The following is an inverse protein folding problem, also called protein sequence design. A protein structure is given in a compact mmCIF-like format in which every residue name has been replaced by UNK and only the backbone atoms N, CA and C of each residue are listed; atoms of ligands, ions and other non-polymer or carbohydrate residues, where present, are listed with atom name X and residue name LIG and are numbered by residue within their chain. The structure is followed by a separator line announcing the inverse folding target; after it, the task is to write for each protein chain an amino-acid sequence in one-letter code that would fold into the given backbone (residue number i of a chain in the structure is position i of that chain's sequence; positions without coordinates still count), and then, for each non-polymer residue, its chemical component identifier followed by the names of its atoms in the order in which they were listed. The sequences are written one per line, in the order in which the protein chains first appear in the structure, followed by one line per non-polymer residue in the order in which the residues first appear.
data_IF_243554408033
#
_entry.id   IF_243554408033
#
_cell.length_a   1.000
_cell.length_b   1.000
_cell.length_c   1.000
_cell.angle_alpha   90.00
_cell.angle_beta   90.00
_cell.angle_gamma   90.00
#
_symmetry.space_group_name_H-M   'P 1'
#
loop_
_entity.id
_entity.type
_entity.pdbx_description
1 polymer ?
#
# COMPACT_ATOMS: atom_id res chain seq x y z
N UNK A 1 66.97 -23.42 14.90
CA UNK A 1 66.54 -21.61 14.21
C UNK A 1 64.90 -21.90 13.94
N UNK A 2 63.98 -21.99 14.85
CA UNK A 2 62.32 -21.99 13.81
C UNK A 2 62.44 -20.67 13.47
N UNK A 3 62.21 -20.85 12.25
CA UNK A 3 61.91 -19.15 11.05
C UNK A 3 60.75 -19.14 11.32
N UNK A 4 61.12 -17.70 11.85
CA UNK A 4 60.18 -16.34 11.94
C UNK A 4 58.77 -15.91 11.26
N UNK A 5 58.85 -16.86 9.91
CA UNK A 5 58.02 -16.86 9.06
C UNK A 5 56.44 -17.57 9.25
N UNK A 6 56.84 -18.78 10.69
CA UNK A 6 56.03 -19.46 11.39
C UNK A 6 55.27 -19.03 12.29
N UNK A 7 56.10 -18.43 13.20
CA UNK A 7 55.15 -17.50 14.01
C UNK A 7 54.24 -16.26 13.52
N UNK A 8 54.57 -15.68 12.19
CA UNK A 8 53.52 -14.60 11.48
C UNK A 8 52.20 -15.62 11.49
N UNK A 9 52.40 -16.29 10.52
CA UNK A 9 51.43 -17.15 9.92
C UNK A 9 50.75 -17.81 10.89
N UNK A 10 50.99 -18.22 12.02
CA UNK A 10 49.77 -18.66 12.93
C UNK A 10 49.33 -17.60 13.87
N UNK A 11 49.96 -16.39 13.65
CA UNK A 11 49.43 -14.89 14.65
C UNK A 11 48.30 -14.39 13.60
N UNK A 12 48.51 -14.04 12.05
CA UNK A 12 47.72 -14.23 11.19
C UNK A 12 46.13 -15.11 11.28
N UNK A 13 46.54 -16.39 11.17
CA UNK A 13 45.11 -17.11 11.45
C UNK A 13 44.50 -17.16 12.89
N UNK A 14 45.20 -16.64 13.67
CA UNK A 14 44.34 -16.91 14.93
C UNK A 14 43.50 -15.49 15.11
N UNK A 15 43.91 -13.98 14.55
CA UNK A 15 43.26 -13.04 14.19
C UNK A 15 42.30 -13.23 13.11
N UNK A 16 42.28 -13.85 12.38
CA UNK A 16 41.13 -14.12 11.09
C UNK A 16 39.91 -14.85 12.15
N UNK A 17 40.32 -15.75 12.89
CA UNK A 17 39.25 -16.93 13.46
C UNK A 17 38.85 -16.03 14.73
N UNK A 18 39.37 -14.84 15.06
CA UNK A 18 38.97 -13.95 16.58
C UNK A 18 37.81 -13.26 15.86
N UNK A 19 38.41 -12.60 14.40
CA UNK A 19 37.51 -12.02 13.60
C UNK A 19 36.26 -12.35 13.36
N UNK A 20 36.19 -13.68 12.25
CA UNK A 20 34.67 -14.33 12.37
C UNK A 20 33.61 -14.68 13.70
N UNK A 21 34.34 -14.48 14.82
CA UNK A 21 33.61 -15.33 16.00
C UNK A 21 32.69 -13.87 16.50
N UNK A 22 33.54 -13.09 15.96
CA UNK A 22 33.07 -11.38 16.69
C UNK A 22 31.72 -10.98 15.99
N UNK A 23 31.74 -11.43 14.59
CA UNK A 23 30.48 -10.99 14.10
C UNK A 23 28.82 -12.01 14.14
N UNK A 24 28.73 -12.46 15.56
CA UNK A 24 27.68 -13.57 16.18
C UNK A 24 26.60 -11.89 17.36
N UNK A 25 26.28 -11.45 17.00
CA UNK A 25 25.14 -10.74 17.65
C UNK A 25 25.77 -9.66 18.09
N UNK A 26 25.94 -8.75 17.11
CA UNK A 26 25.21 -7.42 17.09
C UNK A 26 24.22 -7.27 16.86
N UNK A 27 22.72 -6.62 17.26
CA UNK A 27 21.60 -6.42 16.45
C UNK A 27 21.99 -5.03 16.01
N UNK A 28 21.62 -4.91 14.57
CA UNK A 28 22.12 -4.09 13.70
C UNK A 28 21.21 -2.55 14.65
N UNK A 29 21.54 -1.80 14.81
CA UNK A 29 20.57 -0.51 15.52
C UNK A 29 19.46 -0.31 15.00
N UNK A 30 19.59 -0.84 13.57
CA UNK A 30 17.95 -0.13 12.62
C UNK A 30 16.89 -1.80 12.58
N UNK A 31 17.32 -2.64 12.98
CA UNK A 31 16.67 -4.21 13.25
C UNK A 31 15.56 -3.92 13.60
N UNK A 32 14.39 -2.65 13.53
CA UNK A 32 12.97 -2.55 14.34
C UNK A 32 12.17 -3.77 14.09
N UNK A 33 11.60 -4.34 14.93
CA UNK A 33 10.37 -5.58 14.95
C UNK A 33 9.05 -5.16 13.88
N UNK A 34 8.98 -4.14 13.63
CA UNK A 34 7.90 -3.57 12.98
C UNK A 34 9.02 -2.15 11.94
N UNK A 35 9.32 -2.40 10.42
CA UNK A 35 9.94 -1.53 9.73
C UNK A 35 9.20 -0.07 9.48
N UNK A 36 7.93 -1.01 8.56
CA UNK A 36 6.87 0.23 8.66
C UNK A 36 5.57 -0.22 9.61
N UNK A 37 4.91 1.24 10.55
CA UNK A 37 4.22 1.60 11.48
C UNK A 37 3.25 2.40 10.61
N UNK A 38 2.38 1.79 9.85
CA UNK A 38 2.09 2.55 8.65
C UNK A 38 0.14 3.29 9.27
N UNK A 39 0.11 3.87 8.52
CA UNK A 39 -1.48 4.80 8.80
C UNK A 39 -2.03 5.04 6.72
N UNK A 40 -2.66 4.41 6.52
CA UNK A 40 -3.42 4.78 5.07
C UNK A 40 -4.60 5.52 5.11
N UNK A 41 -4.73 6.59 4.59
CA UNK A 41 -5.88 7.04 4.44
C UNK A 41 -6.20 8.53 3.21
N UNK A 42 -7.41 8.59 2.82
CA UNK A 42 -7.48 9.28 2.03
C UNK A 42 -6.92 10.86 2.22
N UNK A 43 -6.47 11.68 1.36
CA UNK A 43 -5.47 12.96 1.28
C UNK A 43 -7.02 13.97 1.65
N UNK A 44 -6.46 14.61 2.82
CA UNK A 44 -7.91 15.81 3.19
C UNK A 44 -8.46 16.54 1.91
N UNK A 45 -9.41 16.86 2.03
CA UNK A 45 -9.66 18.61 1.22
C UNK A 45 -9.10 19.79 1.55
N UNK A 46 -9.09 20.70 1.06
CA UNK A 46 -8.33 21.96 1.64
C UNK A 46 -8.14 22.59 2.61
N UNK A 47 -9.46 22.77 2.41
CA UNK A 47 -10.36 23.31 4.21
C UNK A 47 -9.83 22.05 5.44
N UNK A 48 -9.29 21.25 5.21
CA UNK A 48 -9.21 19.77 5.84
C UNK A 48 -7.72 19.94 6.27
N UNK A 49 -6.48 20.46 5.69
CA UNK A 49 -5.09 20.51 5.92
C UNK A 49 -4.48 20.47 6.84
N UNK A 50 -5.03 21.94 7.37
CA UNK A 50 -4.32 22.24 9.07
C UNK A 50 -5.31 21.52 10.33
N UNK A 51 -6.26 20.62 10.20
CA UNK A 51 -6.53 19.94 11.04
C UNK A 51 -5.80 18.23 10.72
N UNK A 52 -5.46 18.16 9.52
CA UNK A 52 -4.86 16.90 9.48
C UNK A 52 -3.63 16.78 9.96
N UNK A 53 -2.78 17.91 9.69
CA UNK A 53 -1.43 18.38 10.41
C UNK A 53 -1.82 18.47 11.55
N UNK A 54 -2.62 18.68 12.53
CA UNK A 54 -2.60 18.93 13.90
C UNK A 54 -2.99 17.44 14.48
N UNK A 55 -3.52 16.29 13.45
CA UNK A 55 -3.65 15.26 13.75
C UNK A 55 -2.67 14.64 13.48
N UNK A 56 -1.59 14.38 12.91
CA UNK A 56 -0.16 14.31 12.08
C UNK A 56 0.82 14.25 13.26
N UNK A 57 0.08 15.60 13.90
CA UNK A 57 1.54 16.10 14.88
C UNK A 57 1.38 15.65 16.44
N UNK A 58 -0.33 15.28 16.68
CA UNK A 58 -0.81 15.00 17.53
C UNK A 58 -0.97 13.35 18.27
N UNK A 59 -1.15 12.82 17.05
CA UNK A 59 -1.58 11.12 17.52
C UNK A 59 -0.85 10.49 16.30
N UNK A 60 -0.52 10.90 15.07
CA UNK A 60 0.15 10.03 14.41
C UNK A 60 1.95 10.04 14.74
N UNK A 61 2.18 10.93 14.81
CA UNK A 61 4.00 10.77 15.43
C UNK A 61 3.93 10.42 16.50
N UNK A 62 3.29 10.88 18.10
CA UNK A 62 3.35 9.77 19.50
C UNK A 62 3.29 8.71 19.33
N UNK A 63 1.99 7.92 18.07
CA UNK A 63 1.80 6.82 18.08
C UNK A 63 3.17 5.69 17.97
N UNK A 64 4.13 6.65 16.80
CA UNK A 64 5.45 6.36 16.06
C UNK A 64 4.94 5.65 15.03
N UNK A 65 4.07 6.03 14.38
CA UNK A 65 3.86 5.95 12.72
C UNK A 65 4.94 6.93 11.99
N UNK A 66 5.56 6.17 11.23
CA UNK A 66 6.78 6.60 10.65
C UNK A 66 6.33 6.41 9.08
N UNK A 67 5.10 5.87 8.75
CA UNK A 67 5.02 5.59 7.16
C UNK A 67 3.58 6.05 7.32
N UNK A 68 3.08 7.71 6.24
CA UNK A 68 1.79 7.96 5.95
C UNK A 68 1.63 7.43 4.58
N UNK A 69 0.59 6.94 4.40
CA UNK A 69 0.08 6.34 2.55
C UNK A 69 -1.48 7.65 2.23
N UNK A 70 -0.96 8.27 1.24
CA UNK A 70 -2.17 8.78 1.11
C UNK A 70 -3.20 8.67 -0.46
N UNK A 71 -4.28 8.19 0.01
CA UNK A 71 -5.41 8.17 -0.94
C UNK A 71 -5.24 9.43 -2.06
N UNK A 72 -4.47 9.90 -3.16
CA UNK A 72 -4.06 10.91 -3.61
C UNK A 72 -5.38 11.25 -4.81
N UNK A 73 -5.23 10.20 -5.74
CA UNK A 73 -6.09 10.13 -7.23
C UNK A 73 -5.95 11.69 -7.25
N UNK A 74 -7.17 12.00 -7.92
CA UNK A 74 -7.20 13.42 -8.59
C UNK A 74 -7.09 14.60 -8.02
N UNK A 75 -7.33 14.27 -6.58
CA UNK A 75 -7.53 15.66 -5.22
C UNK A 75 -5.95 16.06 -5.19
N UNK A 76 -5.21 16.17 -6.25
CA UNK A 76 -4.13 17.66 -6.15
C UNK A 76 -4.04 18.39 -7.88
N UNK A 77 -3.60 19.45 -8.29
CA UNK A 77 -3.75 20.40 -8.54
C UNK A 77 -2.86 19.87 -9.78
N UNK A 78 -2.86 19.07 -10.26
CA UNK A 78 -2.02 18.54 -11.74
C UNK A 78 -1.94 19.55 -12.77
N UNK A 79 -0.79 19.98 -13.07
CA UNK A 79 -0.16 20.65 -14.23
C UNK A 79 -0.45 20.02 -15.15
N UNK A 80 0.24 18.68 -15.13
CA UNK A 80 0.38 18.19 -16.42
C UNK A 80 -1.07 17.92 -16.92
N UNK A 81 -2.12 17.69 -16.75
CA UNK A 81 -3.44 16.86 -17.05
C UNK A 81 -4.13 17.99 -16.40
N UNK A 82 -4.64 18.69 -16.39
CA UNK A 82 -5.34 19.92 -15.38
C UNK A 82 -6.87 19.26 -15.37
N UNK A 83 -7.47 18.72 -16.38
CA UNK A 83 -8.96 18.31 -17.18
C UNK A 83 -8.84 16.97 -15.70
N UNK A 84 -8.04 16.64 -14.88
CA UNK A 84 -7.91 15.27 -14.56
C UNK A 84 -8.21 15.54 -12.98
N UNK A 85 -7.97 17.50 -12.72
CA UNK A 85 -8.31 17.42 -11.24
C UNK A 85 -9.86 17.42 -10.85
N UNK A 86 -9.87 17.02 -9.15
CA UNK A 86 -11.41 17.33 -8.85
C UNK A 86 -11.44 18.61 -8.78
N UNK A 87 -12.88 18.94 -8.15
CA UNK A 87 -13.29 20.60 -8.14
C UNK A 87 -12.43 21.18 -6.98
N UNK A 88 -12.32 20.35 -5.65
CA UNK A 88 -11.68 20.94 -4.55
C UNK A 88 -10.24 20.30 -4.58
N UNK A 89 -9.46 20.14 -5.39
CA UNK A 89 -8.22 19.54 -5.29
C UNK A 89 -6.76 20.34 -4.24
N UNK A 90 -6.03 19.69 -3.47
CA UNK A 90 -5.18 20.34 -2.70
C UNK A 90 -4.07 21.19 -3.73
N UNK A 91 -3.43 22.11 -3.40
CA UNK A 91 -2.69 23.16 -4.14
C UNK A 91 -1.06 22.31 -4.11
N UNK A 92 -0.51 22.72 -4.78
CA UNK A 92 1.23 22.09 -4.27
C UNK A 92 1.90 22.99 -2.56
N UNK A 93 0.76 24.36 -2.46
CA UNK A 93 1.11 24.77 -1.67
C UNK A 93 0.65 24.15 0.23
N UNK A 94 -0.19 23.67 -0.17
CA UNK A 94 -1.46 22.67 0.90
C UNK A 94 -0.50 21.25 1.16
N UNK A 95 0.18 21.22 -0.32
CA UNK A 95 1.03 19.23 0.11
C UNK A 95 1.99 19.86 0.57
N UNK A 96 2.89 20.73 0.51
CA UNK A 96 4.10 21.22 1.37
C UNK A 96 3.21 21.21 3.05
N UNK A 97 2.76 21.82 3.36
CA UNK A 97 2.64 21.68 4.27
C UNK A 97 2.53 20.43 5.23
N UNK A 98 1.96 19.77 4.75
CA UNK A 98 1.55 18.25 5.07
C UNK A 98 2.96 18.03 5.08
N UNK A 99 3.82 17.82 3.83
CA UNK A 99 5.30 16.95 4.18
C UNK A 99 6.25 17.71 4.87
N UNK A 100 5.77 19.04 5.10
CA UNK A 100 6.92 19.67 6.24
C UNK A 100 6.80 19.20 7.61
N UNK A 101 5.00 18.91 7.58
CA UNK A 101 4.48 18.13 8.95
C UNK A 101 4.97 16.91 9.32
N UNK A 102 5.31 16.12 8.35
CA UNK A 102 5.49 14.91 7.95
C UNK A 102 6.97 14.39 8.65
N UNK A 103 8.20 15.29 7.76
CA UNK A 103 9.33 15.49 8.15
C UNK A 103 9.71 15.94 9.45
N UNK A 104 9.09 16.71 9.99
CA UNK A 104 9.51 16.74 11.67
C UNK A 104 9.50 15.78 12.63
N UNK A 105 8.67 14.97 12.07
CA UNK A 105 8.43 13.45 12.76
C UNK A 105 8.95 12.30 12.24
N UNK A 106 10.28 12.75 10.87
CA UNK A 106 10.77 11.67 10.35
C UNK A 106 9.42 10.35 9.60
N UNK A 107 8.23 11.09 9.24
CA UNK A 107 7.25 10.18 8.93
C UNK A 107 7.34 10.16 7.53
N UNK A 108 7.70 8.77 6.53
CA UNK A 108 7.80 9.03 4.98
C UNK A 108 5.91 8.76 4.54
N UNK A 109 6.39 10.11 3.24
CA UNK A 109 4.68 10.09 2.75
C UNK A 109 5.00 9.50 1.87
N UNK A 110 3.77 8.56 1.67
CA UNK A 110 3.74 7.87 -0.02
C UNK A 110 2.63 7.92 -0.52
N UNK A 111 2.24 8.78 -1.87
CA UNK A 111 0.96 8.78 -2.11
C UNK A 111 0.65 7.88 -3.09
N UNK A 112 -0.58 8.09 -3.16
CA UNK A 112 -1.54 7.15 -4.09
C UNK A 112 -1.91 7.32 -5.17
N UNK A 113 -2.25 7.02 -6.45
CA UNK A 113 -3.36 6.69 -7.23
C UNK A 113 -3.80 5.67 -8.17
N UNK A 114 -5.65 5.16 -7.68
CA UNK A 114 -5.22 3.77 -7.79
C UNK A 114 -5.07 3.24 -9.40
N UNK A 115 -4.64 2.62 -10.25
CA UNK A 115 -4.28 2.45 -11.28
C UNK A 115 -4.45 1.33 -11.86
N UNK A 116 -4.61 1.04 -12.79
CA UNK A 116 -5.40 0.03 -13.97
C UNK A 116 -6.92 -0.49 -13.35
N UNK A 117 -6.95 -1.04 -11.62
CA UNK A 117 -8.12 -1.14 -11.70
C UNK A 117 -8.45 0.38 -11.00
N UNK A 118 -10.11 0.37 -10.47
CA UNK A 118 -11.07 1.55 -9.85
C UNK A 118 -11.01 2.53 -10.37
N UNK A 119 -10.74 2.53 -11.75
CA UNK A 119 -11.57 3.44 -12.70
C UNK A 119 -12.92 3.40 -12.69
N UNK A 120 -13.69 3.05 -12.07
CA UNK A 120 -15.11 3.39 -11.77
C UNK A 120 -15.56 3.23 -10.23
N UNK A 121 -16.69 3.77 -9.76
CA UNK A 121 -16.86 3.62 -8.52
C UNK A 121 -19.06 3.89 -8.45
N UNK A 122 -19.73 2.92 -8.26
CA UNK A 122 -20.81 3.06 -8.09
C UNK A 122 -21.25 2.96 -9.98
N UNK A 123 -22.18 4.27 -9.68
CA UNK A 123 -22.96 4.59 -11.01
C UNK A 123 -21.87 5.36 -11.63
N UNK A 124 -20.26 5.90 -11.71
CA UNK A 124 -19.61 7.12 -12.30
C UNK A 124 -18.65 6.27 -12.72
N UNK A 125 -17.82 6.68 -13.65
CA UNK A 125 -16.57 6.84 -14.21
C UNK A 125 -15.64 7.98 -13.31
N UNK A 126 -14.29 7.26 -12.72
CA UNK A 126 -13.16 8.22 -12.51
C UNK A 126 -12.91 9.25 -13.50
N UNK A 127 -11.99 10.34 -13.09
CA UNK A 127 -11.68 10.94 -13.83
C UNK A 127 -10.55 10.60 -15.30
N UNK A 128 -10.05 9.43 -14.77
CA UNK A 128 -9.14 9.05 -16.02
C UNK A 128 -9.67 8.65 -17.20
N UNK A 129 -10.97 7.86 -17.30
CA UNK A 129 -11.79 7.23 -18.30
C UNK A 129 -12.78 8.28 -18.60
N UNK A 130 -13.26 9.38 -17.75
CA UNK A 130 -14.18 10.63 -18.13
C UNK A 130 -13.33 11.27 -19.21
N UNK A 131 -12.18 12.08 -18.93
CA UNK A 131 -11.09 12.27 -19.58
C UNK A 131 -11.06 11.77 -21.39
N UNK A 132 -10.51 10.04 -20.53
CA UNK A 132 -9.66 9.60 -22.06
C UNK A 132 -10.30 8.36 -22.40
N UNK A 133 -12.14 8.01 -22.40
CA UNK A 133 -12.87 7.50 -22.95
C UNK A 133 -12.27 6.03 -23.64
N UNK A 134 -10.72 6.48 -24.03
CA UNK A 134 -10.37 5.44 -25.23
C UNK A 134 -9.11 4.70 -24.65
N UNK A 135 -9.56 4.46 -23.51
CA UNK A 135 -8.11 4.01 -22.41
C UNK A 135 -9.13 2.86 -21.84
N UNK A 136 -10.65 3.14 -21.92
CA UNK A 136 -11.77 2.24 -20.82
C UNK A 136 -11.13 0.95 -21.52
N UNK A 137 -10.96 -0.45 -20.68
CA UNK A 137 -10.74 -1.74 -20.94
C UNK A 137 -12.22 -2.39 -21.87
N UNK A 138 -13.28 -2.03 -21.33
CA UNK A 138 -14.84 -2.44 -21.53
C UNK A 138 -15.58 -1.45 -21.95
N UNK A 139 -15.56 -0.53 -22.78
CA UNK A 139 -16.05 0.43 -23.09
C UNK A 139 -17.57 -0.06 -23.57
N UNK A 140 -17.71 -1.30 -23.56
CA UNK A 140 -19.52 -2.09 -23.95
C UNK A 140 -19.73 -1.56 -22.76
N UNK A 141 -19.81 -2.12 -21.71
CA UNK A 141 -19.72 -2.05 -20.14
C UNK A 141 -20.74 -0.48 -19.51
N UNK A 142 -21.85 -0.46 -19.53
CA UNK A 142 -22.35 0.88 -19.35
C UNK A 142 -22.16 1.04 -18.09
N UNK A 143 -22.02 1.75 -17.05
CA UNK A 143 -22.40 2.53 -15.76
C UNK A 143 -24.03 2.27 -15.82
N UNK A 144 -24.50 1.64 -14.30
CA UNK A 144 -25.86 1.84 -14.19
C UNK A 144 -26.08 3.51 -13.83
N UNK A 145 -27.16 3.83 -14.36
CA UNK A 145 -27.77 4.94 -13.50
C UNK A 145 -28.31 4.95 -12.30
N UNK A 146 -28.48 3.57 -11.70
CA UNK A 146 -28.57 3.81 -10.07
C UNK A 146 -27.89 2.58 -9.58
N UNK A 147 -27.06 2.70 -8.69
CA UNK A 147 -26.18 1.78 -8.22
C UNK A 147 -27.36 0.75 -7.09
N UNK A 148 -26.87 -0.63 -7.31
CA UNK A 148 -27.48 -1.53 -6.33
C UNK A 148 -26.36 -2.02 -5.78
N UNK A 149 -26.07 -2.68 -4.34
CA UNK A 149 -25.13 -3.30 -3.59
C UNK A 149 -26.11 -4.62 -3.72
N UNK A 150 -25.57 -5.60 -3.50
CA UNK A 150 -24.49 -6.04 -3.97
C UNK A 150 -24.34 -6.23 -5.43
N UNK A 151 -23.07 -5.61 -6.06
CA UNK A 151 -23.00 -5.62 -7.72
C UNK A 151 -21.91 -6.96 -8.11
N UNK A 152 -22.46 -8.03 -9.02
CA UNK A 152 -22.31 -9.30 -9.04
C UNK A 152 -21.08 -9.42 -10.13
N UNK A 153 -21.35 -7.93 -10.67
CA UNK A 153 -20.40 -7.49 -11.92
C UNK A 153 -19.17 -7.26 -11.87
N UNK A 154 -18.77 -6.73 -10.73
CA UNK A 154 -17.62 -5.89 -10.80
C UNK A 154 -18.08 -4.16 -11.17
N UNK A 155 -19.02 -4.19 -11.20
CA UNK A 155 -18.80 -2.77 -12.56
C UNK A 155 -18.75 -1.49 -11.72
N UNK A 156 -18.35 -1.43 -10.62
CA UNK A 156 -17.11 -0.44 -10.78
C UNK A 156 -15.93 -0.37 -9.68
N UNK A 157 -15.54 -1.38 -10.23
CA UNK A 157 -13.68 -1.27 -10.63
C UNK A 157 -13.56 -1.35 -12.29
N UNK A 158 -14.07 -0.90 -12.67
CA UNK A 158 -13.80 -0.55 -14.14
C UNK A 158 -12.06 -0.66 -14.30
N UNK A 159 -11.40 -1.08 -14.78
CA UNK A 159 -9.92 -0.76 -15.63
C UNK A 159 -9.43 0.19 -17.00
N UNK A 160 -8.57 0.52 -16.80
CA UNK A 160 -7.78 0.91 -18.20
C UNK A 160 -7.21 0.13 -19.21
N UNK A 161 -6.99 0.23 -20.08
CA UNK A 161 -6.33 -0.95 -20.85
C UNK A 161 -5.34 -0.32 -20.97
N UNK A 162 -3.85 -1.90 -20.46
CA UNK A 162 -2.94 -1.41 -20.20
C UNK A 162 -1.92 -1.65 -21.47
N UNK A 163 -2.72 -2.20 -22.44
CA UNK A 163 -1.63 -1.69 -23.65
C UNK A 163 -2.37 -0.92 -24.56
N UNK A 164 -2.20 0.37 -24.13
CA UNK A 164 -3.28 1.37 -24.74
C UNK A 164 -1.89 2.23 -25.22
N UNK A 165 -1.45 2.32 -26.70
CA UNK A 165 -0.06 3.23 -26.79
C UNK A 165 -0.17 4.47 -26.05
N UNK A 166 -1.37 4.91 -25.60
CA UNK A 166 -0.54 6.42 -25.07
C UNK A 166 -1.06 6.55 -23.54
N UNK A 167 -1.70 5.43 -23.12
CA UNK A 167 -2.09 5.60 -21.36
C UNK A 167 -0.98 5.90 -20.57
N UNK A 168 -0.25 5.64 -20.63
CA UNK A 168 1.47 5.68 -19.60
C UNK A 168 1.99 6.80 -20.24
N UNK A 169 1.61 7.70 -20.82
CA UNK A 169 1.89 9.12 -21.52
C UNK A 169 1.77 10.08 -20.01
N UNK A 170 -0.04 9.57 -20.09
CA UNK A 170 -0.76 10.65 -18.57
C UNK A 170 -0.39 10.00 -17.08
N UNK A 171 -0.77 8.38 -17.44
CA UNK A 171 -0.31 7.77 -15.88
C UNK A 171 0.90 8.25 -15.67
N UNK A 172 2.10 8.17 -16.30
CA UNK A 172 3.87 8.40 -16.10
C UNK A 172 4.01 9.99 -15.70
N UNK A 173 2.91 10.92 -16.25
CA UNK A 173 3.21 12.10 -16.19
C UNK A 173 2.49 12.68 -14.80
N UNK A 174 1.66 12.13 -14.41
CA UNK A 174 0.70 12.19 -12.90
C UNK A 174 1.60 11.67 -11.64
N UNK A 175 2.10 10.19 -12.20
CA UNK A 175 3.62 9.79 -11.13
C UNK A 175 3.85 10.86 -10.65
N UNK A 176 5.18 11.20 -11.50
CA UNK A 176 6.11 12.15 -11.15
C UNK A 176 5.62 13.23 -10.63
N UNK A 177 4.41 14.05 -11.60
CA UNK A 177 4.63 15.51 -10.63
C UNK A 177 3.85 15.08 -9.23
N UNK A 178 3.12 13.84 -8.88
CA UNK A 178 2.59 13.33 -7.47
C UNK A 178 3.96 13.23 -6.43
N UNK A 179 5.55 12.29 -7.09
CA UNK A 179 5.88 12.00 -6.33
C UNK A 179 7.21 13.26 -6.43
N UNK A 180 7.08 14.41 -7.30
CA UNK A 180 7.96 15.89 -6.78
C UNK A 180 7.14 16.64 -5.87
N UNK A 181 5.78 16.39 -5.97
CA UNK A 181 5.01 17.57 -4.95
C UNK A 181 5.43 16.74 -3.41
N UNK A 182 5.28 15.44 -2.98
CA UNK A 182 5.20 15.46 -2.22
C UNK A 182 6.60 14.84 -1.47
N UNK A 183 7.81 15.00 -2.42
CA UNK A 183 9.24 15.43 -2.22
C UNK A 183 9.46 13.61 -1.94
N UNK A 184 8.65 12.34 -2.16
CA UNK A 184 8.78 11.26 -2.09
C UNK A 184 9.70 10.01 -2.94
N UNK A 185 10.59 9.19 -1.97
CA UNK A 185 10.81 7.95 -2.58
C UNK A 185 10.56 6.89 -2.91
N UNK A 186 8.89 7.08 -3.15
CA UNK A 186 7.86 5.45 -3.10
C UNK A 186 6.59 5.99 -3.70
N UNK A 187 5.86 5.35 -4.37
CA UNK A 187 4.91 5.25 -4.82
C UNK A 187 3.96 4.40 -4.84
N UNK A 188 2.40 4.78 -4.41
CA UNK A 188 1.55 3.45 -4.05
C UNK A 188 0.63 3.30 -5.17
N UNK A 189 0.78 2.25 -6.31
CA UNK A 189 0.02 2.50 -7.32
C UNK A 189 -1.30 1.56 -7.61
N UNK A 190 -1.97 1.65 -6.16
CA UNK A 190 -2.98 0.58 -6.14
C UNK A 190 -3.57 -0.75 -6.73
N UNK A 191 -3.78 -1.26 -7.88
CA UNK A 191 -3.49 -2.26 -8.57
C UNK A 191 -4.68 -3.39 -8.00
N UNK A 192 -5.31 -2.74 -6.73
CA UNK A 192 -6.49 -3.92 -6.41
C UNK A 192 -7.82 -4.26 -7.43
N UNK A 193 -8.72 -4.71 -6.68
CA UNK A 193 -9.63 -5.16 -7.31
C UNK A 193 -9.63 -5.08 -8.63
N UNK A 194 -8.72 -5.59 -9.64
CA UNK A 194 -8.99 -5.90 -11.12
C UNK A 194 -9.24 -6.50 -11.60
N UNK A 195 -10.81 -6.29 -11.38
CA UNK A 195 -12.00 -7.47 -12.20
C UNK A 195 -11.79 -7.59 -13.75
N UNK A 196 -11.79 -6.77 -14.49
CA UNK A 196 -11.84 -6.77 -15.73
C UNK A 196 -10.61 -6.11 -16.06
N UNK A 197 -10.18 -7.26 -16.84
CA UNK A 197 -8.85 -7.15 -17.21
C UNK A 197 -8.57 -8.18 -19.02
N UNK A 198 -7.93 -8.22 -19.97
CA UNK A 198 -8.19 -8.81 -20.96
C UNK A 198 -9.60 -9.43 -21.31
N UNK A 199 -10.19 -8.19 -21.31
CA UNK A 199 -11.68 -8.36 -21.83
C UNK A 199 -11.44 -8.48 -23.78
N UNK A 200 -12.36 -9.78 -24.34
CA UNK A 200 -12.86 -10.23 -25.82
C UNK A 200 -13.27 -8.86 -26.38
N UNK A 201 -13.36 -8.04 -26.13
CA UNK A 201 -14.22 -6.94 -26.49
C UNK A 201 -12.71 -5.76 -27.09
N UNK A 202 -11.71 -5.49 -25.96
CA UNK A 202 -10.62 -5.12 -25.69
C UNK A 202 -9.39 -5.42 -26.92
N UNK A 203 -9.48 -4.87 -28.46
CA UNK A 203 -8.90 -5.10 -29.58
C UNK A 203 -7.28 -5.27 -29.45
N UNK A 204 -7.28 -4.97 -28.55
CA UNK A 204 -5.38 -4.91 -27.75
C UNK A 204 -5.12 -5.84 -26.65
N UNK A 205 -6.15 -6.26 -25.65
CA UNK A 205 -6.09 -6.83 -24.35
C UNK A 205 -6.62 -8.39 -24.81
N UNK A 206 -7.60 -8.37 -26.21
CA UNK A 206 -8.11 -9.63 -26.09
C UNK A 206 -7.52 -10.87 -26.69
N UNK A 207 -7.24 -12.28 -25.63
CA UNK A 207 -6.43 -13.27 -25.92
C UNK A 207 -5.10 -13.15 -25.25
N UNK A 208 -4.82 -12.01 -24.99
CA UNK A 208 -3.60 -12.04 -24.00
C UNK A 208 -4.24 -12.66 -22.01
N UNK A 209 -2.97 -13.43 -21.93
CA UNK A 209 -2.86 -14.07 -20.55
C UNK A 209 -3.24 -13.06 -19.47
N UNK A 210 -3.96 -12.77 -18.48
CA UNK A 210 -4.21 -12.07 -17.61
C UNK A 210 -3.48 -11.92 -16.77
N UNK A 211 -2.49 -12.43 -16.13
CA UNK A 211 -1.57 -12.52 -15.51
C UNK A 211 0.00 -12.23 -15.97
N UNK A 212 -0.22 -12.67 -17.42
CA UNK A 212 0.63 -11.20 -18.05
C UNK A 212 0.47 -10.10 -18.33
N UNK A 213 -0.63 -9.36 -18.65
CA UNK A 213 -1.04 -7.99 -18.49
C UNK A 213 -0.76 -7.38 -17.03
N UNK A 214 -1.63 -7.78 -15.75
CA UNK A 214 -1.34 -7.74 -14.97
C UNK A 214 0.48 -7.52 -14.74
N UNK A 215 1.03 -8.45 -14.96
CA UNK A 215 2.83 -8.13 -14.52
C UNK A 215 3.05 -7.31 -14.99
N UNK A 216 3.06 -7.15 -16.35
CA UNK A 216 3.45 -6.50 -17.41
C UNK A 216 2.96 -4.88 -17.24
N UNK A 217 1.87 -4.59 -16.27
CA UNK A 217 1.26 -3.14 -16.02
C UNK A 217 2.45 -2.93 -14.76
N UNK A 218 2.56 -3.53 -13.70
CA UNK A 218 3.40 -3.78 -11.98
C UNK A 218 4.76 -3.59 -13.27
N UNK A 219 5.52 -4.13 -13.73
CA UNK A 219 6.85 -4.28 -14.38
C UNK A 219 7.46 -2.78 -14.69
N UNK A 220 6.10 -2.41 -15.62
CA UNK A 220 5.99 -0.97 -16.35
C UNK A 220 6.14 0.37 -15.57
N UNK A 221 5.35 0.56 -14.89
CA UNK A 221 5.06 1.00 -13.59
C UNK A 221 6.43 1.43 -12.83
N UNK A 222 6.86 0.02 -12.54
CA UNK A 222 8.20 0.20 -11.24
C UNK A 222 9.31 0.30 -11.78
N UNK A 223 9.21 -0.26 -13.23
CA UNK A 223 11.27 0.10 -14.20
C UNK A 223 10.87 1.81 -14.32
N UNK A 224 9.77 2.76 -14.56
CA UNK A 224 9.52 4.23 -14.15
C UNK A 224 9.96 4.95 -13.04
N UNK A 225 9.67 4.00 -12.22
CA UNK A 225 9.41 4.40 -10.79
C UNK A 225 11.14 4.54 -10.39
N UNK A 226 11.96 3.29 -11.01
CA UNK A 226 13.33 3.22 -10.57
C UNK A 226 14.02 4.16 -11.36
N UNK A 227 14.01 4.54 -12.63
CA UNK A 227 14.60 5.91 -12.95
C UNK A 227 15.20 6.84 -12.07
N UNK A 228 14.26 6.99 -11.06
CA UNK A 228 14.34 8.12 -10.48
C UNK A 228 14.68 7.14 -8.75
N UNK A 229 14.60 6.40 -8.80
CA UNK A 229 14.98 5.62 -7.76
C UNK A 229 13.45 5.77 -6.46
N UNK A 230 12.37 5.47 -7.14
CA UNK A 230 11.84 5.63 -6.30
C UNK A 230 11.43 4.17 -5.85
N UNK A 231 10.82 3.46 -4.93
CA UNK A 231 9.98 2.20 -4.75
C UNK A 231 8.47 2.48 -5.27
N UNK A 232 7.97 1.17 -5.81
CA UNK A 232 6.81 0.74 -5.77
C UNK A 232 6.06 -0.15 -4.99
N UNK A 233 4.91 0.21 -4.37
CA UNK A 233 4.04 -0.48 -3.55
C UNK A 233 2.69 -0.84 -4.51
N UNK A 234 2.26 -1.65 -3.76
CA UNK A 234 0.63 -2.26 -4.46
C UNK A 234 0.46 -2.95 -3.32
N UNK A 235 -1.23 -2.79 -3.50
CA UNK A 235 -2.53 -4.15 -3.48
C UNK A 235 -1.95 -5.28 -3.12
N UNK A 236 -2.13 -6.32 -2.38
CA UNK A 236 -2.07 -7.57 -2.53
C UNK A 236 -2.77 -8.91 -3.20
N UNK A 237 -3.93 -8.27 -3.29
CA UNK A 237 -5.34 -9.44 -3.78
C UNK A 237 -5.13 -9.88 -4.93
N UNK A 238 -5.02 -9.38 -6.09
CA UNK A 238 -4.55 -10.04 -7.37
C UNK A 238 -3.59 -10.64 -7.41
N UNK A 239 -2.72 -11.04 -6.69
CA UNK A 239 -1.67 -11.58 -6.66
C UNK A 239 -1.85 -12.76 -5.36
N UNK A 240 -2.99 -12.93 -5.26
CA UNK A 240 -4.01 -14.31 -4.51
C UNK A 240 -4.63 -15.35 -5.30
N UNK A 241 -4.48 -16.33 -4.79
CA UNK A 241 -5.37 -17.20 -5.33
C UNK A 241 -6.95 -17.80 -4.86
N UNK A 242 -7.94 -16.66 -4.58
CA UNK A 242 -9.10 -16.79 -4.23
C UNK A 242 -9.56 -18.51 -4.39
N UNK A 243 -9.56 -19.31 -5.24
CA UNK A 243 -10.23 -20.48 -5.39
C UNK A 243 -9.62 -21.55 -4.39
N UNK A 244 -7.90 -21.51 -3.87
CA UNK A 244 -7.06 -22.25 -3.56
C UNK A 244 -7.36 -21.74 -1.91
N UNK A 245 -7.77 -20.50 -1.53
CA UNK A 245 -7.06 -19.82 -0.07
C UNK A 245 -8.81 -19.75 0.08
N UNK A 246 -10.01 -19.47 -0.30
CA UNK A 246 -11.21 -19.60 -0.30
C UNK A 246 -11.34 -18.14 0.43
N UNK A 247 -10.22 -16.83 -0.03
CA UNK A 247 -10.47 -16.32 -0.01
C UNK A 247 -11.77 -15.16 -0.80
N UNK A 248 -12.30 -14.34 -0.23
CA UNK A 248 -13.25 -13.67 -1.59
C UNK A 248 -13.13 -12.73 -2.05
N UNK A 249 -13.88 -12.74 -3.15
CA UNK A 249 -13.79 -12.00 -4.65
C UNK A 249 -12.91 -10.61 -4.52
N UNK A 250 -13.32 -9.94 -3.48
CA UNK A 250 -12.48 -8.35 -2.88
C UNK A 250 -11.24 -8.90 -2.55
N UNK A 251 -10.78 -9.67 -1.25
CA UNK A 251 -9.47 -9.57 -0.94
C UNK A 251 -8.61 -10.95 -2.08
N UNK A 252 -9.02 -11.22 -3.04
CA UNK A 252 -8.15 -12.65 -3.51
C UNK A 252 -8.45 -12.52 -5.44
N UNK A 253 -8.17 -13.01 -6.21
CA UNK A 253 -8.13 -13.10 -7.46
C UNK A 253 -9.45 -14.39 -7.52
N UNK A 254 -10.33 -13.70 -8.58
CA UNK A 254 -10.64 -15.37 -9.18
C UNK A 254 -10.76 -14.76 -10.53
N UNK A 255 -9.94 -13.94 -10.91
CA UNK A 255 -9.95 -14.29 -12.63
C UNK A 255 -8.08 -14.53 -13.09
N UNK A 256 -7.47 -15.43 -12.58
CA UNK A 256 -6.10 -15.78 -12.70
C UNK A 256 -4.89 -14.89 -13.17
N UNK A 257 -5.09 -14.07 -12.37
CA UNK A 257 -4.31 -12.73 -12.27
C UNK A 257 -3.54 -13.11 -11.06
N UNK A 258 -3.69 -13.89 -9.71
CA UNK A 258 -2.36 -14.58 -8.92
C UNK A 258 -1.70 -15.12 -9.80
N UNK A 259 -1.16 -15.80 -10.44
CA UNK A 259 0.13 -16.19 -11.29
C UNK A 259 0.90 -15.00 -11.58
N UNK A 260 0.67 -14.12 -11.67
CA UNK A 260 1.28 -12.62 -11.80
C UNK A 260 2.51 -12.70 -10.42
N UNK A 261 2.30 -13.11 -9.08
CA UNK A 261 3.11 -12.73 -8.66
C UNK A 261 4.81 -13.28 -8.49
N UNK A 262 4.95 -14.58 -9.44
CA UNK A 262 5.91 -15.14 -10.15
C UNK A 262 6.66 -13.97 -10.90
N UNK A 263 5.59 -13.42 -11.86
CA UNK A 263 5.88 -12.76 -13.34
C UNK A 263 7.03 -11.00 -12.78
N UNK A 264 6.67 -10.74 -11.28
CA UNK A 264 6.51 -9.19 -11.16
C UNK A 264 8.03 -9.04 -10.57
N UNK A 265 8.40 -7.87 -10.53
CA UNK A 265 9.98 -7.56 -10.21
C UNK A 265 9.65 -7.98 -8.35
N UNK A 266 10.59 -8.61 -7.77
CA UNK A 266 10.90 -8.92 -5.92
C UNK A 266 11.07 -7.92 -5.28
N UNK A 267 11.19 -6.52 -5.99
CA UNK A 267 11.70 -5.40 -4.96
C UNK A 267 10.39 -4.74 -5.42
N UNK A 268 9.37 -5.07 -5.28
CA UNK A 268 8.00 -4.08 -5.26
C UNK A 268 7.32 -4.69 -3.97
N UNK A 269 7.26 -3.80 -2.78
CA UNK A 269 6.59 -3.82 -1.48
C UNK A 269 4.81 -4.51 -1.88
N UNK A 270 4.45 -5.82 -1.19
CA UNK A 270 2.69 -5.70 -1.11
C UNK A 270 2.08 -5.01 -0.25
N UNK A 271 1.54 -4.84 -0.18
CA UNK A 271 0.29 -4.06 1.14
C UNK A 271 -0.52 -5.23 1.15
N UNK A 272 -0.83 -6.27 2.02
CA UNK A 272 -1.59 -7.46 2.12
C UNK A 272 -2.66 -7.07 3.21
N UNK A 273 -3.66 -6.65 2.53
CA UNK A 273 -4.91 -6.28 3.02
C UNK A 273 -6.12 -7.38 3.20
N UNK A 274 -6.04 -7.78 4.83
CA UNK A 274 -8.06 -8.94 5.31
C UNK A 274 -8.12 -7.96 6.71
N UNK A 275 -9.15 -7.80 6.31
CA UNK A 275 -10.13 -7.15 7.47
C UNK A 275 -11.04 -7.96 7.99
N UNK A 276 -11.62 -9.04 7.71
CA UNK A 276 -12.62 -9.74 8.45
C UNK A 276 -11.74 -11.05 9.23
N UNK A 277 -10.48 -11.49 8.93
CA UNK A 277 -9.80 -12.61 9.74
C UNK A 277 -8.16 -12.12 9.22
N UNK A 278 -7.41 -12.75 10.36
CA UNK A 278 -5.79 -12.62 9.90
C UNK A 278 -5.74 -13.53 9.16
N UNK A 279 -5.71 -13.89 7.89
CA UNK A 279 -5.42 -14.16 6.60
C UNK A 279 -3.27 -14.59 6.67
N UNK A 280 -2.99 -15.85 6.83
CA UNK A 280 -1.40 -16.03 6.93
C UNK A 280 -1.00 -15.51 5.16
N UNK A 281 -1.32 -14.65 4.41
CA UNK A 281 -0.59 -14.24 3.33
C UNK A 281 0.55 -13.90 3.64
N UNK A 282 0.73 -13.16 4.63
CA UNK A 282 1.93 -12.43 4.34
C UNK A 282 3.36 -13.40 4.06
N UNK A 283 3.37 -14.72 5.07
CA UNK A 283 4.28 -15.70 4.91
C UNK A 283 4.28 -16.06 3.33
N UNK A 284 2.98 -16.45 2.27
CA UNK A 284 2.86 -16.43 0.91
C UNK A 284 3.73 -14.94 0.48
N UNK A 285 3.90 -14.37 0.66
CA UNK A 285 4.71 -13.04 -0.23
C UNK A 285 5.76 -13.25 0.39
N UNK A 286 6.11 -13.39 1.28
CA UNK A 286 7.71 -13.73 2.04
C UNK A 286 7.93 -14.93 1.12
N UNK A 287 7.44 -15.68 1.05
CA UNK A 287 8.37 -17.14 0.89
C UNK A 287 8.25 -16.49 -1.20
N UNK A 288 7.66 -15.99 -1.37
CA UNK A 288 7.96 -15.70 -3.03
C UNK A 288 9.03 -14.20 -3.25
N UNK A 289 9.38 -13.70 -1.90
CA UNK A 289 10.41 -13.18 -1.94
C UNK A 289 10.24 -11.38 -1.89
N UNK A 290 9.00 -10.69 -1.92
CA UNK A 290 8.61 -9.48 -1.82
C UNK A 290 8.64 -9.36 -0.21
N UNK A 291 8.41 -8.05 0.21
CA UNK A 291 8.43 -7.26 1.32
C UNK A 291 7.40 -7.37 1.38
N UNK A 292 6.34 -7.50 2.73
CA UNK A 292 4.89 -7.29 2.84
C UNK A 292 4.73 -6.55 4.03
N UNK A 293 3.95 -5.36 3.89
CA UNK A 293 3.21 -4.84 4.85
C UNK A 293 1.88 -5.64 5.32
N UNK A 294 1.15 -5.70 6.69
CA UNK A 294 -0.31 -6.23 7.03
C UNK A 294 -1.14 -5.45 6.72
N UNK A 295 -2.05 -5.06 6.09
CA UNK A 295 -3.46 -4.01 6.57
C UNK A 295 -4.31 -4.19 6.62
N UNK A 296 -4.93 -3.85 8.21
CA UNK A 296 -5.93 -4.50 9.06
C UNK A 296 -7.08 -3.12 8.63
N UNK A 297 -8.09 -3.11 8.91
CA UNK A 297 -9.21 -1.84 8.52
C UNK A 297 -9.81 -1.61 10.05
N UNK A 298 -11.21 -2.43 10.04
CA UNK A 298 -12.35 -1.62 11.00
C UNK A 298 -12.00 -2.92 12.59
N UNK A 299 -11.60 -3.99 12.44
CA UNK A 299 -11.67 -5.00 13.41
C UNK A 299 -10.50 -4.89 13.95
N UNK A 300 -10.59 -4.44 15.64
CA UNK A 300 -9.70 -4.41 16.34
C UNK A 300 -8.30 -5.86 16.29
N UNK A 301 -9.70 -6.79 17.15
CA UNK A 301 -9.09 -7.97 17.39
C UNK A 301 -8.30 -9.03 15.80
N UNK A 302 -8.65 -8.12 14.73
CA UNK A 302 -7.61 -8.71 13.51
C UNK A 302 -6.80 -7.96 13.61
N UNK A 303 -6.82 -6.91 13.87
CA UNK A 303 -5.14 -6.13 13.39
C UNK A 303 -4.04 -6.69 14.60
N UNK A 304 -4.84 -6.94 15.71
CA UNK A 304 -3.82 -7.39 17.39
C UNK A 304 -3.37 -9.24 16.72
N UNK A 305 -4.36 -9.56 15.98
CA UNK A 305 -3.89 -11.23 15.41
C UNK A 305 -2.69 -10.87 14.43
N UNK A 306 -2.93 -9.93 13.65
CA UNK A 306 -2.01 -10.10 12.46
C UNK A 306 -0.45 -9.06 13.01
N UNK A 307 -0.84 -8.32 14.01
CA UNK A 307 0.48 -7.98 14.95
C UNK A 307 1.39 -8.77 15.46
N UNK A 308 0.74 -9.35 16.31
CA UNK A 308 1.57 -10.97 17.03
C UNK A 308 1.70 -11.77 15.74
N UNK A 309 1.46 -12.61 14.72
CA UNK A 309 1.51 -12.58 13.69
C UNK A 309 2.72 -12.40 12.96
N UNK A 310 2.64 -10.96 12.19
CA UNK A 310 4.28 -10.50 12.24
C UNK A 310 5.13 -10.52 12.66
N UNK A 311 5.12 -10.32 14.36
CA UNK A 311 6.04 -10.56 14.95
C UNK A 311 6.87 -11.96 15.16
N UNK A 312 5.89 -12.81 15.44
CA UNK A 312 5.99 -14.39 15.38
C UNK A 312 6.85 -14.49 14.04
N UNK A 313 6.19 -14.57 12.72
CA UNK A 313 6.86 -14.64 11.64
C UNK A 313 8.16 -14.14 11.32
N UNK A 314 8.67 -12.95 11.74
CA UNK A 314 10.07 -11.97 11.68
C UNK A 314 10.92 -12.62 12.64
N UNK A 315 10.34 -13.37 13.68
CA UNK A 315 11.17 -13.55 14.85
C UNK A 315 11.50 -15.23 14.30
N UNK A 316 11.08 -16.06 14.00
CA UNK A 316 11.33 -17.50 13.22
C UNK A 316 11.61 -17.25 12.17
N UNK A 317 11.99 -16.50 11.41
CA UNK A 317 12.55 -16.01 9.94
C UNK A 317 13.95 -16.59 9.92
N UNK A 318 14.15 -16.87 8.56
CA UNK A 318 15.90 -17.10 8.42
C UNK A 318 16.29 -15.52 8.08
N UNK A 319 17.67 -14.87 8.45
CA UNK A 319 18.33 -13.94 8.31
C UNK A 319 17.78 -13.43 6.32
N UNK A 320 17.65 -14.18 5.77
CA UNK A 320 17.38 -13.46 4.06
C UNK A 320 15.69 -13.08 4.24
N UNK A 321 14.86 -14.20 5.19
CA UNK A 321 13.57 -13.87 4.94
C UNK A 321 13.34 -12.78 6.19
N UNK A 322 13.65 -12.55 6.89
CA UNK A 322 13.44 -11.39 7.83
C UNK A 322 13.27 -9.85 7.48
N UNK A 323 13.94 -9.28 6.79
CA UNK A 323 13.56 -8.03 6.37
C UNK A 323 12.15 -8.04 5.09
N UNK A 324 11.92 -9.17 4.80
CA UNK A 324 10.46 -9.26 4.11
C UNK A 324 9.30 -8.99 4.94
N UNK A 325 9.17 -9.36 6.08
CA UNK A 325 8.21 -9.11 7.17
C UNK A 325 8.62 -7.69 7.88
N UNK A 326 7.76 -6.64 6.58
CA UNK A 326 8.32 -5.49 6.78
C UNK A 326 7.75 -4.58 7.34
N UNK A 327 6.13 -5.02 7.91
CA UNK A 327 5.62 -4.54 9.20
C UNK A 327 4.22 -4.26 8.62
N UNK A 328 3.34 -3.59 9.52
CA UNK A 328 1.83 -3.20 9.71
C UNK A 328 1.22 -1.88 9.21
N UNK A 329 0.23 -1.60 8.02
CA UNK A 329 -0.44 -0.36 8.03
C UNK A 329 -1.62 -0.73 8.22
N UNK A 330 -2.65 0.43 9.18
CA UNK A 330 -3.78 0.74 9.46
C UNK A 330 -4.17 0.90 7.71
N UNK A 331 -5.82 0.36 7.35
CA UNK A 331 -6.12 1.26 6.23
C UNK A 331 -7.12 1.89 6.67
N UNK A 332 -7.75 2.82 6.26
CA UNK A 332 -9.45 3.29 6.60
C UNK A 332 -9.35 4.19 4.84
N UNK A 333 -10.78 3.63 4.33
CA UNK A 333 -11.31 4.18 3.64
C UNK A 333 -12.52 5.68 3.37
N UNK A 334 -11.58 6.43 4.10
CA UNK A 334 -12.81 7.32 4.16
C UNK A 334 -11.96 8.77 4.33
N UNK A 335 -13.13 10.07 4.43
CA UNK A 335 -12.01 11.12 4.58
C UNK A 335 -11.68 11.32 6.07
N UNK A 336 -10.02 12.43 6.06
CA UNK A 336 -9.39 12.25 7.27
C UNK A 336 -10.51 12.82 8.01
N UNK A 337 -11.07 14.33 7.85
CA UNK A 337 -12.31 15.04 8.98
C UNK A 337 -13.12 14.06 9.83
N UNK A 338 -13.47 12.73 8.81
CA UNK A 338 -14.57 11.73 9.34
C UNK A 338 -13.59 10.46 10.48
N UNK A 339 -12.34 10.92 10.25
CA UNK A 339 -11.32 10.14 11.00
C UNK A 339 -11.80 10.46 12.31
N UNK A 340 -10.77 11.56 11.92
CA UNK A 340 -10.77 12.50 13.02
C UNK A 340 -11.58 13.35 14.23
N UNK A 341 -13.04 12.69 13.87
CA UNK A 341 -14.49 13.06 14.43
C UNK A 341 -14.78 11.79 15.27
N UNK A 342 -14.60 10.59 14.64
CA UNK A 342 -14.48 9.47 15.54
C UNK A 342 -13.74 8.75 16.42
N UNK A 343 -12.19 9.44 15.91
CA UNK A 343 -11.00 9.30 16.82
C UNK A 343 -11.29 9.94 18.18
N UNK A 344 -11.63 11.35 18.16
CA UNK A 344 -12.09 12.44 19.15
C UNK A 344 -13.38 12.08 19.88
N UNK A 345 -13.86 11.19 19.76
CA UNK A 345 -15.83 11.01 19.91
C UNK A 345 -16.92 12.07 19.53
N UNK A 346 -16.17 13.17 18.51
CA UNK A 346 -16.97 13.65 18.17
C UNK A 346 -18.03 13.21 17.37
N UNK A 347 -19.40 13.57 17.71
CA UNK A 347 -20.72 12.94 17.25
C UNK A 347 -21.00 14.06 15.54
N UNK A 348 -20.73 13.24 14.46
CA UNK A 348 -21.67 13.55 13.58
C UNK A 348 -22.77 14.64 13.53
N UNK A 349 -23.00 15.96 12.76
CA UNK A 349 -24.53 16.35 13.21
C UNK A 349 -25.71 15.53 12.35
N UNK A 350 -25.20 14.34 11.40
CA UNK A 350 -26.26 13.35 10.95
C UNK A 350 -25.45 11.97 10.93
N UNK A 351 -26.45 10.80 11.49
CA UNK A 351 -25.68 9.27 11.92
C UNK A 351 -26.36 9.17 10.07
N UNK A 352 -25.64 8.81 9.53
CA UNK A 352 -25.42 8.15 7.62
C UNK A 352 -25.92 6.68 8.03
N UNK A 353 -27.02 6.26 7.87
CA UNK A 353 -27.58 5.14 7.84
C UNK A 353 -26.86 3.58 7.92
N UNK A 354 -27.23 3.25 8.90
CA UNK A 354 -26.59 2.06 9.35
C UNK A 354 -25.63 1.88 10.39
N UNK A 355 -24.98 2.93 10.64
CA UNK A 355 -23.78 2.62 11.70
C UNK A 355 -24.13 2.47 13.60
N UNK A 356 -25.33 1.76 13.71
CA UNK A 356 -25.16 0.87 14.71
C UNK A 356 -25.03 -0.41 15.30
N UNK A 357 -24.05 -0.82 13.69
CA UNK A 357 -23.80 -2.20 13.90
C UNK A 357 -22.16 -1.99 14.41
N UNK A 358 -22.29 -2.46 15.85
CA UNK A 358 -20.80 -2.97 16.19
C UNK A 358 -19.91 -1.74 17.16
N UNK A 359 -20.58 -0.81 17.72
CA UNK A 359 -19.36 0.09 18.24
C UNK A 359 -18.16 0.18 18.53
N UNK A 360 -17.70 -1.51 18.73
CA UNK A 360 -15.86 -1.94 18.84
C UNK A 360 -15.09 -1.68 17.52
N UNK A 361 -16.02 -2.35 16.23
CA UNK A 361 -15.45 -3.17 14.97
C UNK A 361 -15.12 -0.96 14.23
N UNK A 362 -14.29 0.36 14.91
CA UNK A 362 -14.23 1.36 13.72
C UNK A 362 -12.67 1.32 13.42
N UNK A 363 -11.98 1.72 12.56
CA UNK A 363 -11.19 2.32 11.85
C UNK A 363 -9.99 2.78 13.55
N UNK A 364 -11.08 4.00 13.73
CA UNK A 364 -10.51 4.82 15.02
C UNK A 364 -9.66 3.51 16.36
N UNK A 365 -10.69 2.69 16.81
CA UNK A 365 -10.74 1.43 17.69
C UNK A 365 -9.58 0.69 17.16
N UNK A 366 -9.14 0.35 16.12
CA UNK A 366 -8.40 -0.58 15.93
C UNK A 366 -6.69 -0.07 15.40
N UNK A 367 -6.83 1.05 15.38
CA UNK A 367 -5.59 2.18 15.11
C UNK A 367 -5.21 2.12 16.10
N UNK A 368 -6.12 2.61 17.48
CA UNK A 368 -5.46 2.49 18.93
C UNK A 368 -4.90 0.88 19.04
N UNK A 369 -5.73 -0.14 18.98
CA UNK A 369 -5.91 -1.41 19.57
C UNK A 369 -4.31 -2.07 18.83
N UNK A 370 -3.92 -1.42 17.57
CA UNK A 370 -2.85 -1.67 16.53
C UNK A 370 -1.60 -0.82 17.03
N UNK A 371 -2.01 -0.08 17.02
CA UNK A 371 -0.36 0.70 17.60
C UNK A 371 0.01 0.55 19.05
N UNK A 372 -1.15 0.27 20.15
CA UNK A 372 -0.93 -0.33 21.54
C UNK A 372 0.02 -1.94 21.40
N UNK A 373 -0.75 -2.47 20.54
CA UNK A 373 0.30 -3.90 20.33
C UNK A 373 1.77 -3.79 20.10
N UNK A 374 1.81 -3.26 18.86
CA UNK A 374 3.13 -3.10 18.01
C UNK A 374 3.83 -2.51 18.90
N UNK A 375 3.66 -1.42 19.93
CA UNK A 375 4.17 -1.18 20.97
C UNK A 375 5.15 -1.89 22.29
N UNK A 376 3.73 -2.68 22.39
CA UNK A 376 3.89 -3.82 23.66
C UNK A 376 4.77 -4.91 23.11
N UNK A 377 4.42 -5.37 21.67
CA UNK A 377 5.68 -6.30 21.09
C UNK A 377 7.20 -6.20 20.87
N UNK A 378 7.06 -4.66 20.41
CA UNK A 378 8.79 -3.68 20.04
C UNK A 378 8.93 -3.78 21.92
N UNK A 379 8.62 -3.86 22.53
CA UNK A 379 9.39 -3.36 24.10
C UNK A 379 9.46 -4.70 24.47
N UNK A 380 8.66 -5.99 24.01
CA UNK A 380 8.99 -7.58 24.40
C UNK A 380 10.36 -8.05 23.82
N UNK A 381 10.41 -7.34 22.45
CA UNK A 381 11.28 -7.80 22.07
C UNK A 381 12.90 -7.21 22.03
N UNK A 382 12.68 -5.81 22.70
CA UNK A 382 14.51 -5.51 23.57
C UNK A 382 14.90 -6.69 24.12
#
# INVERSE_FOLDING_TARGET
MTSMKQVFFRLSVSLLLIMWQAAVFSRDPGDKLFQVNGFCINAPSPAGVDRFIKFINDELAPRGVNTLLLLVDYNYEYQSYPQLRDSAALSRADVRKIVEACRRHNIRIIPQIDLLGHQSWAGHTNNLLRCFPEFDETPRVKMPEKYVWPNSDGLYCKSYCPLHPDVHKVVFALIDELCDAYETDAFHAGMDEVFYLGDDSCTRCAGVDKAELFAGEVTRIRNHLAEKNRELWIWGDRLIDGKTTGIGIWEASYNYTYRAVDMIPKDVVICDWHYERPDQTAVYFALKGFRVVTCPWRIPEVAVAQAEDMARFRKYATPEMKPRYYGMMLTTWMDPDRFIDGFYGIKPDKPRNNEEENRANKPWNTFRAMCKRMGELSEADK
#
